data_IF_916528646409
#
_entry.id   IF_916528646409
#
_cell.length_a   1.000
_cell.length_b   1.000
_cell.length_c   1.000
_cell.angle_alpha   90.00
_cell.angle_beta   90.00
_cell.angle_gamma   90.00
#
_symmetry.space_group_name_H-M   'P 1'
#
loop_
_entity.id
_entity.type
_entity.pdbx_description
1 polymer ?
#
# COMPACT_ATOMS: atom_id res chain seq x y z
N UNK A 1 -0.55 -17.17 7.34
CA UNK A 1 -0.99 -15.81 6.81
C UNK A 1 -0.23 -14.60 7.29
N UNK A 2 -0.40 -14.13 8.09
CA UNK A 2 0.16 -13.21 8.80
C UNK A 2 1.59 -13.09 8.49
N UNK A 3 2.53 -14.27 9.07
CA UNK A 3 3.73 -14.18 8.97
C UNK A 3 4.32 -14.66 7.47
N UNK A 4 3.75 -15.04 6.44
CA UNK A 4 3.55 -15.51 5.08
C UNK A 4 3.32 -14.54 3.81
N UNK A 5 2.33 -13.99 4.11
CA UNK A 5 1.75 -12.38 3.05
C UNK A 5 2.10 -11.41 3.47
N UNK A 6 1.74 -11.00 4.39
CA UNK A 6 1.59 -9.53 5.54
C UNK A 6 3.01 -9.42 6.03
N UNK A 7 3.95 -9.91 6.63
CA UNK A 7 5.31 -9.62 7.30
C UNK A 7 6.00 -8.96 5.68
N UNK A 8 5.66 -9.05 4.42
CA UNK A 8 6.67 -7.88 3.98
C UNK A 8 5.80 -6.65 3.92
N UNK A 9 5.01 -6.55 3.59
CA UNK A 9 4.19 -5.19 4.04
C UNK A 9 4.08 -4.55 5.01
N UNK A 10 4.55 -5.11 5.97
CA UNK A 10 4.92 -4.53 7.30
C UNK A 10 6.23 -4.01 7.55
N UNK A 11 6.88 -4.80 6.69
CA UNK A 11 8.74 -4.60 6.69
C UNK A 11 8.89 -2.92 6.12
N UNK A 12 7.90 -3.52 4.44
CA UNK A 12 8.27 -1.89 3.60
C UNK A 12 7.51 -1.05 4.30
N UNK A 13 6.11 -1.07 5.55
CA UNK A 13 5.47 -0.06 5.62
C UNK A 13 6.36 0.92 6.81
N UNK A 14 7.12 -0.09 7.60
CA UNK A 14 7.82 0.30 8.59
C UNK A 14 9.49 1.01 8.05
N UNK A 15 9.91 0.57 7.06
CA UNK A 15 10.94 1.10 6.54
C UNK A 15 10.62 2.60 5.68
N UNK A 16 9.17 3.27 5.30
CA UNK A 16 8.49 3.77 4.92
C UNK A 16 8.16 5.01 5.58
N UNK A 17 7.50 4.81 6.92
CA UNK A 17 7.54 5.67 7.99
C UNK A 17 8.59 5.84 9.00
N UNK A 18 9.19 6.81 8.97
CA UNK A 18 9.70 6.97 10.12
C UNK A 18 9.70 7.59 11.26
N UNK A 19 8.44 6.89 12.37
CA UNK A 19 8.06 6.49 12.93
C UNK A 19 7.25 5.76 14.15
N UNK A 20 7.38 6.37 15.45
CA UNK A 20 6.92 4.70 16.55
C UNK A 20 5.71 4.84 15.87
N UNK A 21 4.82 3.38 16.24
CA UNK A 21 3.59 2.62 16.37
C UNK A 21 2.91 3.56 17.57
N UNK A 22 1.92 4.16 17.40
CA UNK A 22 0.64 4.41 18.60
C UNK A 22 -0.23 3.46 18.60
N UNK A 23 -0.76 2.70 17.31
CA UNK A 23 -1.98 2.21 17.52
C UNK A 23 -2.20 0.77 16.84
N UNK A 24 -2.15 -0.37 17.11
CA UNK A 24 -2.13 -1.75 15.91
C UNK A 24 -4.13 -1.90 16.22
N UNK A 25 -4.24 -2.00 15.22
CA UNK A 25 -5.78 -2.92 14.77
C UNK A 25 -6.18 -3.61 14.18
N UNK A 26 -6.50 -4.83 14.91
CA UNK A 26 -6.49 -5.89 13.68
C UNK A 26 -7.46 -7.06 13.55
N UNK A 27 -7.88 -7.67 12.55
CA UNK A 27 -9.30 -8.50 12.11
C UNK A 27 -8.60 -9.44 11.59
N UNK A 28 -8.75 -10.52 11.91
CA UNK A 28 -9.18 -11.74 10.52
C UNK A 28 -10.38 -12.85 10.94
N UNK A 29 -10.64 -12.85 9.54
CA UNK A 29 -12.05 -13.84 9.04
C UNK A 29 -11.60 -15.46 8.80
N UNK A 30 -11.88 -16.41 9.11
CA UNK A 30 -11.83 -17.34 8.46
C UNK A 30 -12.85 -18.24 7.78
N UNK A 31 -12.80 -18.40 6.53
CA UNK A 31 -13.72 -18.84 5.27
C UNK A 31 -13.87 -19.82 5.01
N UNK A 32 -12.71 -20.62 4.36
CA UNK A 32 -13.21 -21.70 3.80
C UNK A 32 -12.09 -23.06 5.04
N UNK A 33 -11.85 -22.39 6.04
CA UNK A 33 -10.94 -23.46 7.52
C UNK A 33 -11.15 -22.88 8.40
N UNK A 34 -10.56 -23.54 9.45
CA UNK A 34 -10.31 -22.77 11.04
C UNK A 34 -9.23 -21.98 11.15
N UNK A 35 -8.68 -21.77 9.84
CA UNK A 35 -7.71 -20.98 10.10
C UNK A 35 -7.87 -19.57 9.33
N UNK A 36 -7.34 -18.36 9.57
CA UNK A 36 -7.26 -17.31 9.24
C UNK A 36 -7.24 -16.98 7.60
N UNK A 37 -8.41 -17.00 7.01
CA UNK A 37 -8.45 -16.29 4.99
C UNK A 37 -7.86 -15.41 5.11
N UNK A 38 -8.55 -14.18 5.70
CA UNK A 38 -8.29 -13.03 5.01
C UNK A 38 -8.22 -12.36 6.67
N UNK A 39 -7.23 -11.29 6.54
CA UNK A 39 -6.59 -10.28 7.83
C UNK A 39 -6.24 -9.23 7.22
N UNK A 40 -6.95 -7.84 7.86
CA UNK A 40 -7.03 -6.71 8.18
C UNK A 40 -6.65 -6.14 9.24
N UNK A 41 -5.25 -5.16 9.04
CA UNK A 41 -4.81 -4.70 9.91
C UNK A 41 -4.75 -3.25 9.71
N UNK A 42 -4.89 -2.35 10.74
CA UNK A 42 -4.55 -0.93 10.65
C UNK A 42 -3.59 -0.86 11.75
N UNK A 43 -2.32 0.12 11.13
CA UNK A 43 -1.36 0.68 11.96
C UNK A 43 -1.53 2.31 11.76
N UNK A 44 -1.03 3.17 13.07
CA UNK A 44 -1.22 4.33 13.26
C UNK A 44 -0.13 4.40 13.79
N UNK A 45 0.40 5.63 13.29
CA UNK A 45 1.31 6.24 14.06
C UNK A 45 1.72 7.07 14.88
N UNK A 46 2.56 7.76 15.87
CA UNK A 46 2.83 9.03 16.28
C UNK A 46 2.96 10.41 15.47
N UNK A 47 3.65 10.28 14.27
CA UNK A 47 3.42 10.91 13.00
C UNK A 47 1.96 11.50 12.81
N UNK A 48 0.77 10.55 12.91
CA UNK A 48 -0.10 10.63 12.84
C UNK A 48 -0.31 9.93 10.87
N UNK A 49 0.62 9.27 10.10
CA UNK A 49 0.50 8.53 9.36
C UNK A 49 -0.18 7.05 9.85
N UNK A 50 -1.33 6.61 8.65
CA UNK A 50 -1.84 5.41 9.08
C UNK A 50 -1.67 4.63 7.56
N UNK A 51 -1.67 3.40 8.19
CA UNK A 51 -1.40 2.62 7.40
C UNK A 51 -2.47 1.57 7.37
N UNK A 52 -3.63 1.43 6.45
CA UNK A 52 -4.23 0.09 6.07
C UNK A 52 -3.94 -1.14 5.44
N UNK A 53 -3.78 -2.45 5.82
CA UNK A 53 -2.91 -3.65 4.95
C UNK A 53 -4.34 -4.56 4.84
N UNK A 54 -4.13 -5.31 4.10
CA UNK A 54 -5.45 -6.45 3.44
C UNK A 54 -4.35 -7.60 3.01
N UNK A 55 -4.26 -8.79 3.85
CA UNK A 55 -4.13 -9.98 2.99
C UNK A 55 -4.94 -10.99 2.86
N UNK A 56 -5.46 -12.22 1.79
CA UNK A 56 -6.03 -12.53 1.34
C UNK A 56 -5.29 -14.08 1.29
N UNK A 57 -5.73 -15.08 1.06
CA UNK A 57 -5.19 -16.12 0.76
C UNK A 57 -5.86 -17.00 -0.43
N UNK A 58 -7.49 -16.33 0.15
CA UNK A 58 -8.06 -16.72 -1.31
C UNK A 58 -9.07 -15.79 -1.88
N UNK A 59 -8.41 -15.04 -2.28
CA UNK A 59 -8.55 -13.65 -3.44
C UNK A 59 -8.78 -14.27 -4.54
N UNK A 60 -9.57 -13.75 -5.64
CA UNK A 60 -9.70 -14.76 -7.02
C UNK A 60 -8.89 -14.27 -7.95
N UNK A 61 -8.11 -12.68 -7.82
CA UNK A 61 -7.08 -12.45 -8.45
C UNK A 61 -5.85 -12.04 -7.57
N UNK A 62 -5.15 -11.94 -8.40
CA UNK A 62 -3.30 -11.81 -7.65
C UNK A 62 -3.37 -10.24 -7.60
N UNK A 63 -3.51 -10.18 -6.34
CA UNK A 63 -2.87 -8.44 -6.39
C UNK A 63 -2.05 -8.54 -5.44
N UNK A 64 -0.99 -7.47 -5.82
CA UNK A 64 0.12 -7.22 -4.53
C UNK A 64 0.35 -5.55 -5.47
N UNK A 65 -0.52 -4.60 -4.61
CA UNK A 65 -0.27 -3.46 -4.88
C UNK A 65 -0.40 -2.59 -3.22
N UNK A 66 0.86 -1.68 -3.43
CA UNK A 66 1.08 -0.63 -2.32
C UNK A 66 0.07 0.94 -3.23
N UNK A 67 -0.61 1.67 -2.36
CA UNK A 67 -0.80 2.95 -2.91
C UNK A 67 0.03 3.82 -1.15
N UNK A 68 0.39 4.98 -1.99
CA UNK A 68 0.81 6.13 -0.88
C UNK A 68 0.20 7.63 -1.21
N UNK A 69 -0.65 7.78 -0.41
CA UNK A 69 -1.19 9.17 -0.44
C UNK A 69 -0.55 10.19 0.60
N UNK A 70 0.31 11.30 -0.21
CA UNK A 70 0.87 12.31 0.11
C UNK A 70 -0.46 13.84 0.25
N UNK A 71 0.39 14.95 0.98
CA UNK A 71 -0.26 16.04 0.58
C UNK A 71 -0.75 16.33 -0.36
N UNK A 72 0.37 16.22 -1.35
CA UNK A 72 0.68 16.83 -3.20
C UNK A 72 0.86 15.78 -3.97
N UNK A 73 1.28 14.54 -3.93
CA UNK A 73 1.52 13.37 -4.40
C UNK A 73 0.94 12.01 -4.12
N UNK A 74 0.19 11.26 -4.96
CA UNK A 74 -0.37 10.23 -5.28
C UNK A 74 0.60 8.41 -5.83
N UNK A 75 0.97 7.85 -5.38
CA UNK A 75 1.99 6.56 -5.88
C UNK A 75 1.13 5.32 -5.80
N UNK A 76 0.93 4.92 -6.76
CA UNK A 76 0.62 3.27 -7.38
C UNK A 76 1.20 2.77 -7.56
N UNK A 77 1.62 1.77 -6.91
CA UNK A 77 2.73 0.55 -7.05
C UNK A 77 1.56 -0.56 -7.35
N UNK A 78 2.14 -1.36 -8.29
CA UNK A 78 1.94 -2.71 -8.98
C UNK A 78 3.06 -3.58 -8.57
N UNK A 79 3.23 -4.38 -7.76
CA UNK A 79 4.31 -5.02 -7.69
C UNK A 79 4.04 -6.16 -8.54
N UNK A 80 3.43 -7.11 -8.88
CA UNK A 80 3.22 -8.43 -9.69
C UNK A 80 3.21 -7.86 -11.49
N UNK A 81 2.61 -6.59 -11.57
CA UNK A 81 2.89 -6.22 -13.26
C UNK A 81 4.18 -5.57 -13.26
N UNK A 82 4.97 -5.21 -12.22
CA UNK A 82 6.05 -4.53 -11.71
C UNK A 82 5.82 -2.92 -12.84
N UNK A 83 4.26 -2.32 -12.62
CA UNK A 83 3.95 -0.30 -12.75
C UNK A 83 3.85 0.16 -11.78
N UNK A 84 4.33 1.08 -12.13
CA UNK A 84 4.41 1.76 -10.74
C UNK A 84 3.42 3.45 -11.64
N UNK A 85 2.42 4.10 -11.27
CA UNK A 85 2.17 5.35 -11.49
C UNK A 85 2.20 6.46 -10.32
N UNK A 86 3.01 7.59 -11.09
CA UNK A 86 3.07 8.91 -10.15
C UNK A 86 1.93 9.99 -10.42
N UNK A 87 1.40 10.36 -9.38
CA UNK A 87 0.43 11.78 -9.76
C UNK A 87 0.61 12.57 -8.79
N UNK A 88 1.09 13.94 -9.27
CA UNK A 88 1.60 15.35 -8.47
C UNK A 88 0.67 15.97 -8.88
N UNK A 89 0.59 17.32 -7.56
CA UNK A 89 -0.19 17.97 -7.68
C UNK A 89 0.71 19.22 -8.24
N UNK A 90 0.40 19.81 -9.33
CA UNK A 90 0.95 21.46 -9.61
C UNK A 90 0.15 22.27 -9.59
N UNK A 91 0.86 23.36 -10.28
CA UNK A 91 0.09 24.61 -10.29
C UNK A 91 0.51 25.35 -11.41
N UNK A 92 -0.49 25.93 -12.23
CA UNK A 92 -0.09 26.58 -13.49
C UNK A 92 -0.03 28.28 -13.71
N UNK A 93 0.55 28.85 -14.65
CA UNK A 93 0.52 30.03 -13.97
C UNK A 93 -0.17 30.79 -13.40
N UNK A 94 -1.51 30.65 -13.89
CA UNK A 94 -2.22 31.03 -13.38
C UNK A 94 -2.93 30.96 -11.82
N UNK A 95 -2.34 30.17 -11.26
CA UNK A 95 -2.36 29.66 -9.81
C UNK A 95 -3.08 28.20 -9.70
N UNK A 96 -4.17 28.17 -10.86
CA UNK A 96 -4.84 26.67 -11.05
C UNK A 96 -4.63 25.19 -10.78
N UNK A 97 -4.49 24.96 -9.93
CA UNK A 97 -3.42 23.47 -9.72
C UNK A 97 -4.77 22.18 -10.50
N UNK A 98 -3.14 21.79 -10.98
CA UNK A 98 -3.40 20.19 -12.09
C UNK A 98 -2.86 19.42 -11.60
N UNK A 99 -2.83 18.52 -11.96
CA UNK A 99 -2.33 16.86 -12.06
C UNK A 99 -2.21 16.56 -12.66
N UNK A 100 -0.46 16.20 -12.71
CA UNK A 100 0.27 15.82 -13.53
C UNK A 100 0.62 13.77 -13.49
N UNK A 101 0.95 13.58 -14.36
CA UNK A 101 0.70 12.04 -13.96
C UNK A 101 1.88 11.42 -14.85
N UNK A 102 3.07 10.78 -13.87
CA UNK A 102 4.07 9.55 -14.51
C UNK A 102 3.81 7.75 -14.29
N UNK A 103 4.35 7.35 -15.57
CA UNK A 103 3.96 6.00 -15.17
C UNK A 103 5.08 5.15 -15.84
N UNK A 104 6.01 4.43 -15.14
CA UNK A 104 6.79 3.35 -14.96
C UNK A 104 6.40 1.99 -15.19
N UNK A 105 7.21 1.58 -15.87
CA UNK A 105 7.41 -0.49 -16.21
C UNK A 105 8.45 -0.63 -16.30
N UNK A 106 8.88 -1.74 -15.56
CA UNK A 106 10.37 -2.41 -15.90
C UNK A 106 10.00 -3.16 -16.78
N UNK A 107 10.78 -3.27 -17.83
CA UNK A 107 11.18 -3.95 -18.86
C UNK A 107 11.71 -5.01 -18.40
N UNK A 108 11.48 -5.63 -18.27
CA UNK A 108 12.44 -7.05 -17.90
C UNK A 108 13.16 -7.36 -19.38
N UNK A 109 14.11 -6.80 -20.18
CA UNK A 109 15.30 -7.51 -21.16
C UNK A 109 15.75 -8.75 -20.00
N UNK A 110 15.69 -10.23 -20.50
CA UNK A 110 15.39 -10.84 -20.66
C UNK A 110 16.49 -11.74 -21.66
#
# INVERSE_FOLDING_TARGET
MILDLMIHDIDIILSLVPSALKEIRASGTAVLTTMIDIANVRLAFENGCVANITASRISLTKLRKIRIFEHDAYYSLDYAQQKMAVFRRVFEDDGSPKITSEHFSTNKEE
#
